data_IF_198209593883
#
_entry.id   IF_198209593883
#
_cell.length_a   1.000
_cell.length_b   1.000
_cell.length_c   1.000
_cell.angle_alpha   90.00
_cell.angle_beta   90.00
_cell.angle_gamma   90.00
#
_symmetry.space_group_name_H-M   'P 1'
#
loop_
_entity.id
_entity.type
_entity.pdbx_description
1 polymer ?
#
# COMPACT_ATOMS: atom_id res chain seq x y z
N UNK A 1 -8.94 6.09 10.19
CA UNK A 1 -8.07 5.17 9.68
C UNK A 1 -7.56 3.84 10.61
N UNK A 2 -7.31 4.60 11.64
CA UNK A 2 -6.93 3.59 13.22
C UNK A 2 -7.85 2.48 13.62
N UNK A 3 -9.08 2.49 12.96
CA UNK A 3 -9.59 1.05 14.10
C UNK A 3 -9.45 0.21 12.96
N UNK A 4 -9.10 -0.76 13.81
CA UNK A 4 -9.27 -2.19 13.28
C UNK A 4 -10.49 -2.65 12.15
N UNK A 5 -9.91 -3.65 11.55
CA UNK A 5 -11.07 -3.82 10.59
C UNK A 5 -11.87 -5.04 11.12
N UNK A 6 -11.04 -6.09 12.02
CA UNK A 6 -12.24 -6.60 12.60
C UNK A 6 -12.79 -6.20 13.74
N UNK A 7 -12.74 -4.75 13.89
CA UNK A 7 -13.32 -4.61 15.31
C UNK A 7 -12.28 -5.15 16.81
N UNK A 8 -13.03 -4.71 18.02
CA UNK A 8 -12.50 -5.68 19.22
C UNK A 8 -13.40 -6.86 19.25
N UNK A 9 -12.96 -7.26 20.29
CA UNK A 9 -13.89 -8.53 20.85
C UNK A 9 -15.48 -8.09 21.47
N UNK A 10 -15.61 -6.59 22.32
CA UNK A 10 -16.16 -5.87 22.21
C UNK A 10 -17.42 -5.59 21.61
N UNK A 11 -16.98 -5.00 20.86
CA UNK A 11 -17.88 -4.56 19.30
C UNK A 11 -18.22 -5.50 18.88
N UNK A 12 -17.65 -7.10 18.77
CA UNK A 12 -18.04 -7.74 17.87
C UNK A 12 -19.39 -8.92 18.80
N UNK A 13 -19.15 -8.47 19.97
CA UNK A 13 -20.04 -9.80 20.75
C UNK A 13 -21.38 -8.61 21.08
N UNK A 14 -21.35 -7.67 21.25
CA UNK A 14 -22.60 -6.38 21.04
C UNK A 14 -23.08 -5.94 19.92
N UNK A 15 -22.48 -6.42 18.42
CA UNK A 15 -23.14 -6.70 17.38
C UNK A 15 -24.50 -6.83 17.21
N UNK A 16 -25.84 -6.03 16.88
CA UNK A 16 -26.99 -6.94 16.53
C UNK A 16 -27.09 -7.13 15.36
N UNK A 17 -27.95 -8.29 15.18
CA UNK A 17 -28.44 -8.67 13.98
C UNK A 17 -29.14 -7.25 13.00
N UNK A 18 -30.03 -6.25 13.48
CA UNK A 18 -30.58 -4.96 13.36
C UNK A 18 -29.43 -4.56 12.52
N UNK A 19 -28.30 -3.90 13.22
CA UNK A 19 -27.13 -2.82 13.23
C UNK A 19 -26.45 -2.97 11.73
N UNK A 20 -26.61 -5.25 11.50
CA UNK A 20 -25.56 -5.24 10.53
C UNK A 20 -26.75 -4.93 9.25
N UNK A 21 -28.13 -5.36 9.57
CA UNK A 21 -28.96 -4.82 8.14
C UNK A 21 -29.63 -3.60 8.08
N UNK A 22 -29.00 -2.70 8.95
CA UNK A 22 -29.00 -1.47 8.70
C UNK A 22 -27.96 -1.29 7.78
N UNK A 23 -26.63 -1.18 8.22
CA UNK A 23 -25.61 -1.12 7.46
C UNK A 23 -25.33 -1.54 6.37
N UNK A 24 -25.95 -3.01 5.84
CA UNK A 24 -26.48 -3.10 4.24
C UNK A 24 -26.92 -2.50 4.15
N UNK A 25 -28.54 -2.24 4.35
CA UNK A 25 -29.21 -1.54 3.58
C UNK A 25 -29.19 0.08 2.85
N UNK A 26 -27.92 0.44 4.01
CA UNK A 26 -27.17 1.61 3.75
C UNK A 26 -26.29 2.11 3.17
N UNK A 27 -25.12 1.12 3.12
CA UNK A 27 -23.83 1.06 2.19
C UNK A 27 -24.33 0.22 1.28
N UNK A 28 -25.24 -0.90 0.80
CA UNK A 28 -25.31 -1.65 -0.56
C UNK A 28 -26.39 -1.23 -1.31
N UNK A 29 -25.95 -0.05 -1.46
CA UNK A 29 -26.90 0.83 -3.02
C UNK A 29 -26.23 0.61 -4.15
N UNK A 30 -27.19 1.10 -5.18
CA UNK A 30 -27.15 0.70 -6.52
C UNK A 30 -25.48 2.06 -7.16
N UNK A 31 -25.89 3.30 -6.11
CA UNK A 31 -24.50 4.74 -5.81
C UNK A 31 -23.34 4.03 -5.56
N UNK A 32 -23.46 2.84 -4.46
CA UNK A 32 -22.09 2.72 -3.89
C UNK A 32 -21.38 1.65 -4.34
N UNK A 33 -22.12 0.43 -5.17
CA UNK A 33 -21.41 -0.52 -5.55
C UNK A 33 -21.53 -0.66 -6.88
N UNK A 34 -20.43 -1.07 -7.71
CA UNK A 34 -20.17 -1.33 -9.16
C UNK A 34 -19.72 -3.17 -9.05
N UNK A 35 -20.17 -3.26 -10.47
CA UNK A 35 -19.65 -4.27 -10.64
C UNK A 35 -18.18 -4.65 -12.07
N UNK A 36 -17.55 -5.53 -11.85
CA UNK A 36 -16.39 -5.59 -12.99
C UNK A 36 -16.17 -6.94 -13.47
N UNK A 37 -16.02 -7.17 -14.40
CA UNK A 37 -15.98 -8.21 -15.27
C UNK A 37 -14.67 -8.23 -16.42
N UNK A 38 -14.21 -8.92 -16.54
CA UNK A 38 -12.95 -9.44 -17.20
C UNK A 38 -12.92 -10.99 -18.05
N UNK A 39 -12.75 -10.95 -19.00
CA UNK A 39 -12.60 -12.29 -19.41
C UNK A 39 -13.46 -12.69 -20.85
N UNK A 40 -13.73 -13.80 -21.51
CA UNK A 40 -14.80 -14.13 -22.50
C UNK A 40 -16.13 -13.62 -21.91
N UNK A 41 -16.55 -12.10 -22.28
CA UNK A 41 -17.72 -11.72 -21.06
C UNK A 41 -18.44 -10.81 -22.66
N UNK A 42 -20.06 -10.84 -22.64
CA UNK A 42 -20.64 -10.31 -23.75
C UNK A 42 -21.37 -9.11 -22.44
N UNK A 43 -20.77 -7.62 -22.75
CA UNK A 43 -21.25 -6.72 -22.16
C UNK A 43 -22.54 -6.35 -22.07
N UNK A 44 -23.08 -6.52 -23.14
CA UNK A 44 -24.57 -5.97 -23.29
C UNK A 44 -25.25 -7.17 -22.32
N UNK A 45 -24.99 -8.11 -22.66
CA UNK A 45 -25.73 -9.39 -21.82
C UNK A 45 -26.24 -9.23 -20.73
N UNK A 46 -23.95 -8.61 -19.89
CA UNK A 46 -24.10 -8.40 -18.46
C UNK A 46 -25.14 -7.21 -18.44
N UNK A 47 -24.86 -6.09 -19.02
CA UNK A 47 -25.41 -4.89 -18.37
C UNK A 47 -27.00 -5.25 -17.88
N UNK A 48 -27.67 -6.17 -19.12
CA UNK A 48 -28.98 -6.43 -18.91
C UNK A 48 -29.52 -7.17 -17.74
N UNK A 49 -28.42 -8.18 -17.80
CA UNK A 49 -28.61 -9.29 -16.53
C UNK A 49 -28.53 -8.63 -14.88
N UNK A 50 -27.99 -7.67 -15.23
CA UNK A 50 -27.37 -6.75 -13.56
C UNK A 50 -28.30 -5.75 -13.47
N UNK A 51 -28.71 -5.35 -14.52
CA UNK A 51 -30.10 -3.86 -14.53
C UNK A 51 -31.05 -4.56 -14.06
N UNK A 52 -31.49 -6.00 -14.32
CA UNK A 52 -32.69 -6.70 -13.80
C UNK A 52 -32.21 -7.17 -12.69
N UNK A 53 -31.57 -8.01 -12.00
CA UNK A 53 -30.99 -8.27 -10.94
C UNK A 53 -30.87 -7.55 -10.07
N UNK A 54 -30.77 -6.20 -10.07
CA UNK A 54 -30.14 -4.78 -9.05
C UNK A 54 -31.84 -4.15 -9.51
N UNK A 55 -32.83 -4.00 -9.97
CA UNK A 55 -34.02 -3.50 -10.44
C UNK A 55 -34.40 -3.03 -8.68
N UNK A 56 -34.38 -4.00 -7.78
CA UNK A 56 -34.92 -3.56 -6.54
C UNK A 56 -34.29 -3.29 -5.17
N UNK A 57 -32.98 -2.57 -5.57
CA UNK A 57 -32.06 -2.17 -4.66
C UNK A 57 -32.01 -0.87 -4.40
N UNK A 58 -31.85 -0.26 -3.41
CA UNK A 58 -31.93 0.84 -2.38
C UNK A 58 -30.93 1.54 -3.15
N UNK A 59 -31.91 2.90 -3.70
CA UNK A 59 -30.97 4.16 -4.39
C UNK A 59 -30.70 5.25 -3.52
N UNK A 60 -29.57 5.80 -3.24
CA UNK A 60 -29.06 6.70 -1.90
C UNK A 60 -27.80 7.36 -2.36
N UNK A 61 -28.05 9.11 -2.78
CA UNK A 61 -27.12 9.27 -2.53
C UNK A 61 -25.73 8.91 -1.81
N UNK A 62 -24.69 8.37 -2.12
CA UNK A 62 -23.28 8.78 -1.43
C UNK A 62 -22.62 9.94 -0.96
N UNK A 63 -22.61 10.43 0.60
CA UNK A 63 -22.33 11.17 1.27
C UNK A 63 -21.06 10.72 1.80
N UNK A 64 -20.13 10.87 1.09
CA UNK A 64 -18.52 10.56 1.99
C UNK A 64 -18.00 12.42 2.65
N UNK A 65 -17.81 12.27 4.02
CA UNK A 65 -17.25 13.30 3.97
C UNK A 65 -15.70 12.91 5.06
N UNK A 66 -14.82 12.08 4.17
CA UNK A 66 -13.42 11.75 5.22
C UNK A 66 -13.07 13.05 5.64
N UNK A 67 -12.30 12.70 6.85
CA UNK A 67 -11.27 13.15 7.42
C UNK A 67 -10.35 12.77 7.27
N UNK A 68 -9.58 14.44 7.06
CA UNK A 68 -8.14 14.21 7.09
C UNK A 68 -7.97 13.63 8.13
N UNK A 69 -6.18 12.35 7.84
CA UNK A 69 -5.77 12.33 9.34
C UNK A 69 -4.93 12.98 9.75
N UNK A 70 -4.20 12.87 11.22
CA UNK A 70 -3.22 13.96 11.35
C UNK A 70 -2.21 12.30 11.69
N UNK A 71 -0.71 12.90 11.04
CA UNK A 71 0.23 11.83 10.96
C UNK A 71 0.92 11.98 12.19
N UNK A 72 1.23 11.10 13.43
CA UNK A 72 1.77 11.26 14.72
C UNK A 72 2.94 10.58 14.15
N UNK A 73 4.05 10.51 14.80
CA UNK A 73 5.32 10.14 14.96
C UNK A 73 5.75 9.63 16.73
N UNK A 74 6.19 8.78 16.74
CA UNK A 74 6.62 8.36 18.09
C UNK A 74 6.85 6.91 17.99
N UNK A 75 7.31 6.03 19.27
CA UNK A 75 7.67 4.20 19.04
C UNK A 75 6.23 3.96 20.16
N UNK A 76 5.61 2.31 19.24
CA UNK A 76 4.97 1.65 20.79
C UNK A 76 5.80 0.38 20.44
N UNK A 77 6.43 0.09 21.87
CA UNK A 77 6.54 -1.05 22.00
C UNK A 77 5.41 -2.53 22.62
N UNK A 78 5.26 -3.55 21.96
CA UNK A 78 4.86 -4.67 22.21
C UNK A 78 5.87 -5.38 22.57
N UNK A 79 5.59 -6.38 23.72
CA UNK A 79 6.07 -6.82 24.19
C UNK A 79 5.04 -8.39 24.02
N UNK A 80 5.53 -9.54 23.50
CA UNK A 80 5.06 -10.65 23.09
C UNK A 80 5.96 -11.97 23.46
N UNK A 81 5.73 -12.82 24.26
CA UNK A 81 5.69 -14.22 25.12
C UNK A 81 5.91 -14.93 23.88
N UNK A 82 5.42 -15.39 22.78
CA UNK A 82 5.42 -15.76 21.98
C UNK A 82 6.16 -15.46 20.62
N UNK A 83 6.56 -14.58 20.52
CA UNK A 83 8.23 -14.31 19.39
C UNK A 83 9.66 -14.16 20.24
N UNK A 84 10.12 -14.63 19.21
CA UNK A 84 11.55 -15.33 19.19
C UNK A 84 12.45 -13.88 18.15
N UNK A 85 11.72 -13.00 17.59
CA UNK A 85 11.99 -12.49 16.57
C UNK A 85 11.74 -10.77 17.23
N UNK A 86 12.76 -10.33 16.59
CA UNK A 86 12.57 -8.06 16.15
C UNK A 86 11.65 -8.42 15.43
N UNK A 87 10.63 -7.57 15.19
CA UNK A 87 9.34 -7.20 14.31
C UNK A 87 9.41 -5.76 14.29
N UNK A 88 9.92 -4.91 13.37
CA UNK A 88 9.73 -3.72 13.39
C UNK A 88 8.69 -3.29 12.23
N UNK A 89 7.66 -2.25 12.77
CA UNK A 89 7.10 -1.66 11.54
C UNK A 89 7.00 -0.02 11.57
N UNK A 90 7.57 0.63 10.79
CA UNK A 90 7.76 1.81 10.08
C UNK A 90 6.90 2.58 9.18
N UNK A 91 6.39 3.66 9.64
CA UNK A 91 5.08 4.36 9.12
C UNK A 91 5.90 5.56 9.20
N UNK A 92 5.93 5.93 7.72
CA UNK A 92 6.20 7.51 7.11
C UNK A 92 5.00 8.26 6.61
N UNK A 93 4.87 9.66 6.67
CA UNK A 93 3.56 9.95 5.77
C UNK A 93 3.20 9.78 4.16
N UNK A 94 2.60 9.24 3.57
CA UNK A 94 2.92 8.90 2.23
C UNK A 94 1.75 9.69 1.10
N UNK A 95 1.43 9.87 -0.52
CA UNK A 95 0.79 10.69 -0.93
C UNK A 95 -0.65 9.38 -0.93
N UNK A 96 -1.79 10.51 -1.47
CA UNK A 96 -2.75 9.95 -1.52
C UNK A 96 -2.89 9.08 -2.94
N UNK A 97 -4.26 8.28 -2.83
CA UNK A 97 -4.11 7.72 -4.15
C UNK A 97 -4.45 8.24 -5.57
N UNK A 98 -4.68 9.42 -5.81
CA UNK A 98 -4.88 10.12 -7.37
C UNK A 98 -3.65 10.80 -7.17
N UNK A 99 -3.20 11.16 -6.56
CA UNK A 99 -1.28 12.24 -5.96
C UNK A 99 -0.49 11.53 -7.15
N UNK A 100 -0.60 12.58 -8.63
CA UNK A 100 0.56 11.76 -9.76
C UNK A 100 1.80 11.66 -8.84
N UNK A 101 2.45 11.79 -7.83
CA UNK A 101 3.48 11.38 -7.08
C UNK A 101 3.95 9.81 -7.02
N UNK A 102 2.36 9.48 -7.11
CA UNK A 102 2.26 7.70 -6.15
C UNK A 102 3.49 6.92 -7.22
N UNK A 103 3.36 7.31 -8.60
CA UNK A 103 4.43 6.15 -9.65
C UNK A 103 6.03 6.71 -8.93
N UNK A 104 6.57 7.43 -8.49
CA UNK A 104 7.77 8.40 -8.07
C UNK A 104 7.84 7.60 -6.73
N UNK A 105 6.69 7.24 -5.87
CA UNK A 105 6.88 6.79 -4.91
C UNK A 105 6.83 5.32 -4.83
N UNK A 106 6.22 4.50 -5.72
CA UNK A 106 6.31 3.43 -5.79
C UNK A 106 7.56 3.05 -6.63
N UNK A 107 8.76 3.80 -7.57
CA UNK A 107 9.72 3.70 -7.90
C UNK A 107 10.61 4.04 -6.97
N UNK A 108 10.13 4.54 -5.41
CA UNK A 108 11.40 5.27 -5.14
C UNK A 108 11.17 3.63 -4.10
N UNK A 109 10.61 3.23 -3.36
CA UNK A 109 10.24 1.79 -2.70
C UNK A 109 10.69 0.47 -3.10
N UNK A 110 10.80 0.86 -4.84
CA UNK A 110 11.91 -0.67 -4.99
C UNK A 110 13.35 -0.38 -5.20
N UNK A 111 13.63 0.84 -5.41
CA UNK A 111 15.03 1.20 -5.64
C UNK A 111 15.43 0.76 -3.76
N UNK A 112 14.57 1.26 -2.96
CA UNK A 112 15.31 1.47 -1.50
C UNK A 112 15.25 -0.41 -1.24
N UNK A 113 14.12 -1.49 -0.98
CA UNK A 113 13.76 -2.44 -0.88
C UNK A 113 12.86 -3.37 -1.03
N UNK A 114 13.24 -3.25 -2.08
CA UNK A 114 12.44 -4.58 -3.19
C UNK A 114 13.23 -5.89 -2.79
N UNK A 115 12.88 -7.03 -3.44
CA UNK A 115 13.17 -8.03 -2.47
C UNK A 115 14.70 -9.13 -3.48
N UNK A 116 15.28 -8.01 -4.35
CA UNK A 116 16.31 -8.28 -4.87
C UNK A 116 16.92 -6.98 -5.44
N UNK A 117 18.63 -7.19 -4.92
CA UNK A 117 18.88 -5.70 -5.98
C UNK A 117 18.46 -4.38 -5.82
N UNK A 118 17.79 -4.58 -4.62
CA UNK A 118 17.22 -3.00 -3.76
C UNK A 118 18.77 -2.35 -3.28
N UNK A 119 18.71 -1.48 -2.21
CA UNK A 119 19.90 -0.90 -0.92
C UNK A 119 19.51 -1.71 0.05
N UNK A 120 18.08 -2.07 0.53
CA UNK A 120 18.47 -2.64 1.65
C UNK A 120 18.89 -4.10 1.54
N UNK A 121 18.03 -4.87 0.44
CA UNK A 121 18.95 -5.99 -0.48
C UNK A 121 19.86 -6.23 0.13
N UNK A 122 21.10 -5.54 -0.20
CA UNK A 122 21.94 -5.79 -0.58
C UNK A 122 22.77 -5.25 1.13
N UNK A 123 22.35 -4.50 2.07
CA UNK A 123 22.91 -4.08 2.87
C UNK A 123 22.31 -5.07 4.09
N UNK A 124 21.24 -5.62 4.23
CA UNK A 124 20.25 -6.45 5.25
C UNK A 124 20.21 -8.09 4.79
N UNK A 125 20.16 -8.37 3.60
CA UNK A 125 19.52 -9.67 3.17
C UNK A 125 20.34 -10.38 2.70
N UNK A 126 21.50 -9.79 1.76
CA UNK A 126 22.11 -10.83 1.17
C UNK A 126 23.65 -10.53 2.52
N UNK A 127 23.81 -10.27 3.54
CA UNK A 127 24.26 -9.98 4.42
C UNK A 127 23.99 -11.05 5.52
N UNK A 128 22.88 -11.93 5.25
CA UNK A 128 21.94 -12.26 6.63
C UNK A 128 21.85 -11.76 7.83
N UNK A 129 22.00 -10.45 7.67
CA UNK A 129 21.27 -9.08 9.03
C UNK A 129 20.03 -9.69 8.85
N UNK A 130 19.42 -9.49 8.20
CA UNK A 130 18.11 -9.56 8.49
C UNK A 130 17.04 -10.86 7.48
N UNK A 131 15.99 -11.15 7.74
CA UNK A 131 14.92 -12.09 7.45
C UNK A 131 14.02 -11.37 6.29
N UNK A 132 13.37 -10.31 6.75
CA UNK A 132 13.06 -9.24 6.12
C UNK A 132 13.31 -7.67 6.48
N UNK A 133 13.49 -6.99 5.07
CA UNK A 133 13.24 -5.42 4.82
C UNK A 133 13.37 -5.10 3.87
N UNK A 134 11.58 -4.69 4.08
CA UNK A 134 10.64 -4.05 2.81
C UNK A 134 9.94 -2.82 2.99
N UNK A 135 10.09 -2.09 2.00
CA UNK A 135 9.40 -0.68 2.02
C UNK A 135 8.25 -0.77 0.66
N UNK A 136 7.12 -0.18 1.19
CA UNK A 136 5.63 -0.67 0.16
C UNK A 136 4.81 1.00 0.21
N UNK A 137 4.30 1.73 -0.69
CA UNK A 137 3.43 2.29 -0.46
C UNK A 137 2.30 2.19 -0.29
N UNK A 138 1.18 2.50 0.78
CA UNK A 138 0.19 2.29 0.94
C UNK A 138 -1.17 3.38 0.84
N UNK A 139 -1.92 3.56 0.10
CA UNK A 139 -2.59 4.64 -0.73
C UNK A 139 -4.16 4.76 0.04
N UNK A 140 -4.33 5.59 0.50
CA UNK A 140 -5.69 5.88 0.83
C UNK A 140 -6.62 7.37 -0.03
N UNK A 141 -7.61 7.41 0.00
CA UNK A 141 -8.49 8.67 -0.62
C UNK A 141 -7.60 10.31 -0.11
N UNK A 142 -7.71 9.84 0.90
CA UNK A 142 -7.09 11.54 1.46
C UNK A 142 -5.54 11.45 1.69
N UNK A 143 -5.25 10.51 1.66
CA UNK A 143 -3.34 10.17 2.63
C UNK A 143 -2.98 8.98 1.89
N UNK A 144 -1.79 9.08 2.44
CA UNK A 144 -1.05 7.76 2.16
C UNK A 144 -0.01 7.32 3.51
N UNK A 145 0.65 6.01 3.70
CA UNK A 145 1.64 5.81 4.43
C UNK A 145 2.54 5.17 3.37
N UNK A 146 3.81 5.54 3.28
CA UNK A 146 5.14 4.30 3.35
C UNK A 146 5.12 3.48 4.47
N UNK A 147 5.43 2.17 4.07
CA UNK A 147 5.43 1.20 5.38
C UNK A 147 6.69 0.55 5.29
N UNK A 148 7.60 0.73 6.24
CA UNK A 148 9.03 -0.45 6.02
C UNK A 148 8.48 -1.27 7.22
N UNK A 149 8.75 -2.45 6.82
CA UNK A 149 9.04 -3.20 8.02
C UNK A 149 10.45 -3.83 7.66
N UNK A 150 10.76 -4.56 8.87
CA UNK A 150 12.09 -5.71 9.07
C UNK A 150 11.79 -6.74 10.10
N UNK A 151 11.90 -7.65 9.79
CA UNK A 151 12.31 -8.86 10.58
C UNK A 151 13.51 -9.22 10.92
N UNK A 152 13.95 -9.44 12.12
CA UNK A 152 15.56 -10.18 12.47
C UNK A 152 15.47 -10.23 13.87
N UNK A 153 16.66 -11.02 14.32
CA UNK A 153 17.39 -11.58 15.31
C UNK A 153 17.39 -10.03 16.35
N UNK A 154 16.84 -10.18 17.73
CA UNK A 154 16.89 -8.94 18.65
C UNK A 154 18.11 -8.39 18.63
N UNK A 155 18.72 -8.99 19.20
CA UNK A 155 20.46 -8.70 18.74
C UNK A 155 21.08 -7.69 17.91
N UNK A 156 20.59 -7.68 16.81
CA UNK A 156 21.51 -7.09 15.68
C UNK A 156 19.82 -6.04 15.32
N UNK A 157 18.71 -5.88 16.31
CA UNK A 157 17.49 -4.85 16.14
C UNK A 157 17.77 -3.64 15.49
N UNK A 158 18.88 -3.15 17.16
CA UNK A 158 19.23 -1.22 16.66
C UNK A 158 19.57 -1.08 15.54
N UNK A 159 20.97 -2.15 15.46
CA UNK A 159 21.86 -1.74 13.89
C UNK A 159 21.27 -2.17 12.71
N UNK A 160 20.47 -2.88 12.71
CA UNK A 160 19.25 -3.25 11.32
C UNK A 160 18.78 -2.00 11.36
N UNK A 161 17.71 -1.81 12.21
CA UNK A 161 17.42 -0.39 12.17
C UNK A 161 18.12 0.91 11.62
N UNK A 162 19.19 1.42 12.05
CA UNK A 162 20.56 2.05 11.90
C UNK A 162 20.35 2.03 10.66
N UNK A 163 20.94 0.96 9.76
CA UNK A 163 21.42 0.49 8.54
C UNK A 163 20.23 1.12 7.59
N UNK A 164 18.81 0.66 8.16
CA UNK A 164 17.99 0.95 7.28
C UNK A 164 17.38 2.63 7.37
N UNK A 165 17.96 3.60 8.31
CA UNK A 165 18.07 5.18 8.31
C UNK A 165 19.11 5.55 7.40
N UNK A 166 20.06 5.32 7.67
CA UNK A 166 21.64 5.63 7.13
C UNK A 166 20.71 5.20 5.51
N UNK A 167 20.09 4.41 5.06
CA UNK A 167 20.20 3.97 3.64
C UNK A 167 19.32 5.21 2.99
N UNK A 168 18.23 5.44 4.21
CA UNK A 168 17.29 6.56 3.68
C UNK A 168 18.08 7.93 3.68
N UNK A 169 18.85 8.30 4.55
CA UNK A 169 19.17 9.51 4.71
C UNK A 169 20.53 9.26 3.47
N UNK A 170 21.29 8.57 2.90
CA UNK A 170 21.68 8.46 1.70
C UNK A 170 21.77 8.79 0.68
N UNK A 171 20.14 8.22 0.33
CA UNK A 171 19.30 8.48 -0.53
C UNK A 171 18.72 10.26 -0.33
N UNK A 172 18.42 10.63 0.39
CA UNK A 172 17.65 11.89 0.66
C UNK A 172 19.18 13.13 0.61
N UNK A 173 20.67 12.57 0.42
CA UNK A 173 21.73 12.96 0.17
C UNK A 173 22.31 13.16 -1.17
N UNK A 174 22.38 11.67 -1.48
CA UNK A 174 23.01 11.85 -3.13
C UNK A 174 22.42 11.06 -3.38
N UNK A 175 21.04 11.28 -3.59
CA UNK A 175 20.12 10.95 -4.92
C UNK A 175 19.59 9.24 -5.34
N UNK A 176 19.10 9.34 -6.43
CA UNK A 176 19.40 8.59 -6.90
C UNK A 176 19.98 7.84 -8.56
N UNK A 177 20.69 6.83 -9.00
CA UNK A 177 21.26 6.62 -9.54
C UNK A 177 20.65 5.91 -11.04
N UNK A 178 20.72 6.86 -11.89
CA UNK A 178 20.13 5.70 -13.62
C UNK A 178 20.24 4.17 -13.63
N UNK A 179 20.93 3.66 -13.28
CA UNK A 179 21.46 2.26 -13.46
C UNK A 179 19.85 2.00 -12.12
N UNK A 180 20.06 2.27 -10.86
CA UNK A 180 19.21 1.99 -9.99
C UNK A 180 17.61 2.44 -11.12
N UNK A 181 16.82 3.45 -11.01
CA UNK A 181 15.80 3.56 -11.61
C UNK A 181 15.93 2.91 -12.96
N UNK A 182 17.05 2.48 -13.68
CA UNK A 182 16.01 1.33 -14.99
C UNK A 182 15.87 -0.09 -14.47
N UNK A 183 16.60 -0.51 -13.73
CA UNK A 183 16.50 -1.47 -12.43
C UNK A 183 15.01 -1.47 -12.38
N UNK A 184 14.28 -0.39 -11.13
CA UNK A 184 13.02 -0.46 -10.30
C UNK A 184 12.07 -0.38 -11.80
N UNK A 185 12.21 0.50 -12.62
CA UNK A 185 11.27 0.50 -14.26
C UNK A 185 11.25 -1.09 -15.34
N UNK A 186 11.95 -1.82 -14.75
CA UNK A 186 12.08 -3.09 -15.56
C UNK A 186 11.84 -3.96 -14.86
N UNK A 187 11.99 -3.99 -13.46
CA UNK A 187 10.71 -4.98 -12.93
C UNK A 187 9.50 -4.74 -12.47
N UNK A 188 9.24 -3.05 -12.13
CA UNK A 188 7.33 -2.98 -12.23
C UNK A 188 6.51 -2.99 -13.77
N UNK A 189 7.72 -2.52 -14.52
CA UNK A 189 6.88 -3.11 -16.14
C UNK A 189 6.75 -4.41 -16.19
N UNK A 190 7.61 -5.23 -15.90
CA UNK A 190 7.50 -6.45 -16.17
C UNK A 190 6.62 -7.47 -15.22
N UNK A 191 6.56 -6.89 -14.25
CA UNK A 191 5.49 -7.35 -13.23
C UNK A 191 4.01 -6.88 -13.53
N UNK A 192 3.96 -5.55 -14.40
CA UNK A 192 2.43 -4.80 -14.70
C UNK A 192 2.39 -5.90 -16.00
N UNK A 193 3.00 -6.43 -16.64
CA UNK A 193 2.71 -7.32 -18.04
C UNK A 193 2.46 -8.23 -17.92
N UNK A 194 2.98 -9.53 -17.03
CA UNK A 194 2.81 -10.55 -16.39
C UNK A 194 1.23 -10.75 -15.89
N UNK A 195 1.25 -9.62 -14.93
CA UNK A 195 0.06 -9.18 -13.81
C UNK A 195 -1.14 -9.23 -14.94
N UNK A 196 -1.00 -8.47 -16.31
CA UNK A 196 -1.85 -8.23 -17.32
C UNK A 196 -2.20 -9.39 -18.19
N UNK A 197 -1.71 -10.35 -18.25
CA UNK A 197 -1.83 -11.65 -19.01
C UNK A 197 -3.38 -12.23 -18.36
N UNK A 198 -3.69 -12.30 -16.87
CA UNK A 198 -4.14 -12.75 -16.57
C UNK A 198 -5.95 -12.48 -16.37
N UNK A 199 -6.62 -12.81 -16.67
CA UNK A 199 -8.13 -12.07 -16.60
C UNK A 199 -8.72 -11.43 -15.35
N UNK A 200 -8.31 -12.19 -14.24
CA UNK A 200 -8.31 -12.16 -12.59
C UNK A 200 -7.93 -11.18 -12.44
N UNK A 201 -6.51 -10.90 -12.95
CA UNK A 201 -6.05 -9.80 -12.30
C UNK A 201 -6.30 -8.56 -12.81
N UNK A 202 -6.50 -8.67 -14.33
CA UNK A 202 -7.32 -7.39 -14.99
C UNK A 202 -8.41 -6.77 -14.36
N UNK A 203 -9.00 -7.66 -13.76
CA UNK A 203 -10.03 -7.70 -13.30
C UNK A 203 -9.92 -6.85 -11.47
N UNK A 204 -9.19 -6.96 -10.81
CA UNK A 204 -8.19 -6.16 -10.05
C UNK A 204 -7.85 -4.83 -10.20
N UNK A 205 -7.18 -4.79 -11.32
CA UNK A 205 -6.56 -3.74 -11.71
C UNK A 205 -7.75 -2.82 -12.03
N UNK A 206 -8.82 -3.08 -12.64
CA UNK A 206 -9.74 -2.21 -13.29
C UNK A 206 -10.71 -1.83 -11.92
N UNK A 207 -10.74 -2.59 -11.01
CA UNK A 207 -11.95 -2.57 -10.16
C UNK A 207 -10.90 -1.61 -9.04
N UNK A 208 -10.10 -1.72 -8.69
CA UNK A 208 -9.40 -0.79 -7.61
C UNK A 208 -8.95 0.43 -8.38
N UNK A 209 -8.65 0.61 -9.76
CA UNK A 209 -8.69 2.09 -10.35
C UNK A 209 -10.42 2.60 -10.35
N UNK A 210 -10.98 2.08 -10.58
CA UNK A 210 -12.50 2.04 -10.64
C UNK A 210 -12.83 2.94 -9.34
N UNK A 211 -12.57 1.89 -8.18
CA UNK A 211 -12.60 2.68 -6.56
C UNK A 211 -12.29 3.70 -6.06
N UNK A 212 -10.97 3.20 -6.40
CA UNK A 212 -10.09 4.53 -5.57
C UNK A 212 -10.08 6.10 -6.48
N UNK A 213 -10.63 6.02 -7.98
CA UNK A 213 -10.09 7.22 -9.40
C UNK A 213 -11.58 7.32 -9.85
N UNK A 214 -11.83 6.15 -9.88
CA UNK A 214 -13.38 6.11 -11.09
C UNK A 214 -13.05 6.70 -12.20
N UNK A 215 -11.86 6.06 -12.90
CA UNK A 215 -10.89 5.60 -13.60
C UNK A 215 -10.12 4.64 -14.27
N UNK A 216 -9.95 4.19 -15.46
CA UNK A 216 -9.33 3.15 -15.76
C UNK A 216 -8.66 3.72 -16.82
N UNK A 217 -7.04 3.25 -16.26
CA UNK A 217 -6.25 3.50 -17.64
C UNK A 217 -5.93 2.16 -17.78
N UNK A 218 -5.29 2.29 -19.47
CA UNK A 218 -4.91 1.05 -19.77
C UNK A 218 -3.25 0.99 -19.96
N UNK A 219 -2.93 -0.56 -19.74
CA UNK A 219 -1.40 -0.60 -19.34
C UNK A 219 -0.57 0.51 -20.12
N UNK A 220 -0.64 0.40 -21.34
CA UNK A 220 0.53 1.33 -22.07
C UNK A 220 0.73 2.67 -21.64
N UNK A 221 -0.47 3.02 -20.87
CA UNK A 221 -0.77 4.73 -20.20
C UNK A 221 -0.28 4.37 -18.74
N UNK A 222 -0.41 3.75 -18.25
CA UNK A 222 0.28 3.13 -16.88
C UNK A 222 1.65 2.81 -16.93
N UNK A 223 2.36 2.34 -18.08
CA UNK A 223 3.62 1.64 -18.22
C UNK A 223 4.43 3.09 -18.40
N UNK A 224 3.98 4.29 -19.57
CA UNK A 224 3.75 5.44 -19.32
C UNK A 224 4.02 6.29 -18.66
N UNK A 225 3.46 6.13 -17.51
CA UNK A 225 3.70 7.00 -16.19
C UNK A 225 4.69 6.48 -15.37
N UNK A 226 4.87 5.15 -15.18
CA UNK A 226 6.47 4.80 -14.91
C UNK A 226 7.65 5.06 -15.46
N UNK A 227 7.55 5.13 -16.73
CA UNK A 227 8.86 5.60 -17.65
C UNK A 227 9.22 7.01 -17.47
N UNK A 228 8.33 8.10 -17.51
CA UNK A 228 8.62 9.10 -17.25
C UNK A 228 8.88 9.58 -16.05
N UNK A 229 9.18 8.63 -14.76
CA UNK A 229 9.75 9.16 -13.94
C UNK A 229 10.79 9.54 -13.73
N UNK A 230 11.33 10.62 -13.21
CA UNK A 230 13.21 11.50 -13.22
C UNK A 230 13.46 10.43 -11.47
N UNK A 231 14.96 10.86 -11.65
CA UNK A 231 15.34 10.78 -10.74
C UNK A 231 15.00 12.51 -9.41
N UNK A 232 14.89 13.03 -10.17
CA UNK A 232 14.26 14.73 -9.25
C UNK A 232 13.16 14.18 -8.82
N UNK A 233 12.05 13.82 -9.81
CA UNK A 233 10.48 12.98 -8.99
C UNK A 233 10.80 12.44 -7.76
N UNK A 234 11.68 11.06 -8.02
CA UNK A 234 11.93 10.26 -6.96
C UNK A 234 12.78 11.18 -5.41
N UNK A 235 13.29 11.97 -5.71
CA UNK A 235 13.88 12.68 -4.72
C UNK A 235 12.92 13.63 -4.10
N UNK A 236 12.16 13.88 -4.80
CA UNK A 236 11.36 15.33 -4.34
C UNK A 236 10.15 14.69 -3.52
N UNK A 237 9.78 13.02 -4.18
CA UNK A 237 8.66 12.55 -3.53
C UNK A 237 9.36 11.93 -1.97
N UNK A 238 10.85 11.85 -1.96
CA UNK A 238 11.44 11.17 -0.92
C UNK A 238 11.21 12.19 0.56
N UNK A 239 11.47 13.52 0.25
CA UNK A 239 11.69 14.74 0.36
C UNK A 239 10.53 14.61 0.98
N UNK A 240 9.29 14.78 0.43
CA UNK A 240 8.06 15.23 0.78
C UNK A 240 7.54 13.66 1.96
N UNK A 241 7.89 12.81 2.28
CA UNK A 241 7.44 11.73 3.18
C UNK A 241 8.61 11.39 3.50
N UNK A 242 9.85 10.50 3.32
CA UNK A 242 10.97 9.60 4.62
C UNK A 242 11.71 10.83 5.34
N UNK A 243 11.40 12.18 4.73
CA UNK A 243 12.40 12.99 5.65
C UNK A 243 11.42 13.21 6.85
N UNK A 244 9.88 13.31 6.46
CA UNK A 244 9.05 13.68 7.76
C UNK A 244 9.62 12.31 8.95
N UNK A 245 8.79 12.54 10.21
CA UNK A 245 9.13 11.90 11.29
C UNK A 245 8.41 10.42 11.22
N UNK A 246 8.93 9.56 11.22
CA UNK A 246 7.67 8.19 11.48
C UNK A 246 7.46 7.84 12.54
N UNK A 247 6.30 7.00 12.63
CA UNK A 247 6.14 6.13 13.64
C UNK A 247 6.65 5.17 13.92
N UNK A 248 6.80 4.04 14.79
CA UNK A 248 7.61 2.82 14.61
C UNK A 248 6.60 1.60 16.03
N UNK A 249 6.24 0.85 15.51
CA UNK A 249 5.77 -0.26 16.02
C UNK A 249 6.65 -1.49 16.22
N UNK A 250 7.47 -1.64 17.43
CA UNK A 250 7.97 -3.21 18.00
C UNK A 250 7.58 -3.65 18.27
N UNK A 251 7.77 -5.02 17.97
CA UNK A 251 6.95 -6.59 18.62
C UNK A 251 8.19 -6.95 18.91
N UNK A 252 8.76 -7.59 20.26
CA UNK A 252 9.51 -8.32 21.00
C UNK A 252 9.34 -9.09 22.10
N UNK A 253 10.41 -10.37 21.73
CA UNK A 253 9.95 -11.32 22.56
C UNK A 253 9.93 -10.84 24.18
N UNK A 254 9.79 -11.36 25.15
CA UNK A 254 10.49 -11.26 26.45
C UNK A 254 12.06 -11.15 26.71
N UNK A 255 13.41 -10.48 27.67
CA UNK A 255 14.30 -10.60 27.30
C UNK A 255 14.75 -11.80 27.89
N UNK A 256 15.92 -12.11 27.36
CA UNK A 256 16.47 -13.64 28.43
C UNK A 256 16.98 -13.11 29.56
#
# INVERSE_FOLDING_TARGET
LSTRVLGTTETVSDMLATQMKEYHRTRYTRENMFLVASGKVDFAQLVEYVAEATANWPSQPIVRQPQLPTFGSGEILIERESTHQHYAAQLWPGVNCNAPERYALRMLCSVLADEGGSRLFWELIDTGRAETATLWPQFFDECGCVVGYLCCAPEDADENEEILRSVIEQTLRDGITQKEIDLARNKIASSLILSDERPSNRLFALGQSWLNRKNYEPLGVVLGRYTAVTADDMLAVAEQTLRRPCATVKVVGPPE
#
